data_IF_221837969516
#
_entry.id   IF_221837969516
#
_cell.length_a   1.000
_cell.length_b   1.000
_cell.length_c   1.000
_cell.angle_alpha   90.00
_cell.angle_beta   90.00
_cell.angle_gamma   90.00
#
_symmetry.space_group_name_H-M   'P 1'
#
loop_
_entity.id
_entity.type
_entity.pdbx_description
1 polymer ?
#
# COMPACT_ATOMS: atom_id res chain seq x y z
N UNK A 1 24.88 12.88 15.68
CA UNK A 1 23.90 11.77 15.97
C UNK A 1 23.47 11.46 14.77
N UNK A 2 24.22 9.94 14.28
CA UNK A 2 23.74 8.89 13.30
C UNK A 2 22.30 8.79 12.73
N UNK A 3 21.72 9.48 12.37
CA UNK A 3 19.93 9.45 12.16
C UNK A 3 20.18 7.89 11.39
N UNK A 4 19.82 6.98 12.42
CA UNK A 4 19.78 5.60 11.54
C UNK A 4 18.04 6.04 10.69
N UNK A 5 18.17 6.24 9.72
CA UNK A 5 17.46 5.89 8.38
C UNK A 5 17.62 4.18 8.58
N UNK A 6 16.13 4.43 9.13
CA UNK A 6 15.36 2.95 9.25
C UNK A 6 14.90 3.12 7.94
N UNK A 7 15.21 1.85 7.02
CA UNK A 7 14.51 2.36 5.79
C UNK A 7 12.96 1.22 6.06
N UNK A 8 11.90 2.19 6.40
CA UNK A 8 10.89 1.89 6.39
C UNK A 8 10.52 1.56 4.91
N UNK A 9 10.90 0.00 4.55
CA UNK A 9 10.20 -0.51 3.75
C UNK A 9 8.63 -0.27 3.48
N UNK A 10 8.31 0.96 3.18
CA UNK A 10 7.12 1.31 3.02
C UNK A 10 6.17 1.10 1.89
N UNK A 11 5.34 0.98 2.23
CA UNK A 11 3.72 0.30 1.01
C UNK A 11 3.84 1.52 0.58
N UNK A 12 4.13 1.18 -1.45
CA UNK A 12 3.66 1.75 -2.08
C UNK A 12 2.21 1.11 -3.24
N UNK A 13 2.38 2.53 -4.53
CA UNK A 13 1.14 1.74 -5.01
C UNK A 13 1.73 1.46 -6.55
N UNK A 14 2.18 0.56 -7.36
CA UNK A 14 2.14 0.68 -8.83
C UNK A 14 1.22 0.37 -9.87
N UNK A 15 0.60 0.91 -10.67
CA UNK A 15 -0.08 1.13 -11.76
C UNK A 15 -1.46 1.40 -11.74
N UNK A 16 -1.93 1.72 -10.31
CA UNK A 16 -2.82 1.68 -9.65
C UNK A 16 -3.89 0.48 -9.30
N UNK A 17 -3.11 -0.73 -9.62
CA UNK A 17 -3.31 -1.79 -9.51
C UNK A 17 -2.67 -3.13 -8.89
N UNK A 18 -1.23 -2.75 -8.32
CA UNK A 18 -0.53 -2.90 -6.85
C UNK A 18 -0.27 -2.26 -6.29
N UNK A 19 -0.61 -3.08 -4.39
CA UNK A 19 -0.34 -2.88 -3.66
C UNK A 19 1.30 -3.10 -3.56
N UNK A 20 2.48 -2.43 -3.00
CA UNK A 20 3.59 -2.93 -2.87
C UNK A 20 4.54 -2.61 -1.65
N UNK A 21 5.61 -3.52 -1.40
CA UNK A 21 6.14 -3.40 -0.27
C UNK A 21 7.87 -3.49 -0.60
N UNK A 22 8.64 -2.47 -0.33
CA UNK A 22 10.03 -2.97 -0.43
C UNK A 22 9.95 -3.14 -1.74
N UNK A 23 9.55 -2.95 -2.95
CA UNK A 23 9.75 -2.89 -4.27
C UNK A 23 9.08 -4.11 -5.00
N UNK A 24 7.83 -5.09 -3.97
CA UNK A 24 7.55 -6.27 -4.27
C UNK A 24 6.11 -5.87 -4.25
N UNK A 25 5.62 -7.01 -5.57
CA UNK A 25 3.93 -6.21 -5.65
C UNK A 25 3.29 -7.80 -4.54
N UNK A 26 2.71 -6.72 -3.41
CA UNK A 26 2.01 -7.22 -2.19
C UNK A 26 0.63 -7.95 -2.97
N UNK A 27 -0.45 -7.17 -3.44
CA UNK A 27 -1.43 -7.07 -3.26
C UNK A 27 -2.16 -6.95 -4.30
N UNK A 28 -2.69 -7.77 -5.67
CA UNK A 28 -3.42 -7.19 -6.28
C UNK A 28 -4.89 -6.64 -6.74
N UNK A 29 -4.87 -5.46 -6.65
CA UNK A 29 -6.60 -4.61 -6.81
C UNK A 29 -7.46 -5.31 -7.35
N UNK A 30 -8.72 -5.59 -6.76
CA UNK A 30 -9.97 -5.70 -7.49
C UNK A 30 -10.19 -4.82 -8.29
N UNK A 31 -10.73 -5.02 -10.07
CA UNK A 31 -10.91 -4.70 -10.75
C UNK A 31 -11.55 -3.27 -10.71
N UNK A 32 -12.93 -3.55 -9.96
CA UNK A 32 -13.44 -1.58 -9.55
C UNK A 32 -12.53 -1.43 -8.58
N UNK A 33 -11.73 -1.08 -8.17
CA UNK A 33 -10.90 -0.17 -7.77
C UNK A 33 -9.63 0.24 -8.49
N UNK A 34 -9.43 -0.40 -9.16
CA UNK A 34 -8.40 -0.17 -10.26
C UNK A 34 -8.68 1.31 -11.22
N UNK A 35 -7.71 1.99 -11.60
CA UNK A 35 -7.47 3.75 -12.21
C UNK A 35 -8.07 4.55 -11.08
N UNK A 36 -8.84 4.10 -9.68
CA UNK A 36 -9.33 4.93 -8.99
C UNK A 36 -8.16 5.82 -8.57
N UNK A 37 -8.76 6.59 -6.88
CA UNK A 37 -7.57 7.25 -6.43
C UNK A 37 -7.33 6.26 -5.54
N UNK A 38 -5.98 6.67 -4.93
CA UNK A 38 -5.50 5.89 -3.76
C UNK A 38 -4.11 7.31 -3.02
N UNK A 39 -4.53 6.53 -1.60
CA UNK A 39 -3.37 7.21 -0.61
C UNK A 39 -2.51 5.99 0.22
N UNK A 40 -1.38 6.59 0.42
CA UNK A 40 -0.71 5.63 1.46
C UNK A 40 -0.26 6.70 2.66
N UNK A 41 -0.66 5.78 3.81
CA UNK A 41 -0.35 5.97 5.01
C UNK A 41 0.14 5.35 6.62
N UNK A 42 1.13 5.59 6.10
CA UNK A 42 1.54 4.35 7.20
C UNK A 42 2.20 2.98 6.55
N UNK A 43 1.45 1.93 7.05
CA UNK A 43 0.75 0.56 7.07
C UNK A 43 -0.28 0.45 6.41
N UNK A 44 -1.16 1.60 5.73
CA UNK A 44 -2.21 1.43 5.23
C UNK A 44 -2.54 2.01 4.12
N UNK A 45 -3.40 1.31 3.35
CA UNK A 45 -3.86 2.10 1.99
C UNK A 45 -4.92 2.19 1.68
N UNK A 46 -5.75 2.97 1.66
CA UNK A 46 -7.32 3.72 1.14
C UNK A 46 -7.10 3.94 -0.34
N UNK A 47 -7.99 2.75 -0.72
CA UNK A 47 -8.35 3.04 -2.04
C UNK A 47 -9.97 3.58 -2.66
N UNK A 48 -10.14 4.62 -3.32
CA UNK A 48 -11.30 4.77 -3.68
C UNK A 48 -11.45 3.96 -5.06
N UNK A 49 -12.77 3.22 -4.97
CA UNK A 49 -13.40 2.68 -6.10
C UNK A 49 -14.25 3.66 -6.92
N UNK A 50 -14.09 3.32 -8.27
CA UNK A 50 -15.66 4.29 -9.68
C UNK A 50 -16.75 4.14 -9.14
N UNK A 51 -17.38 3.22 -7.86
CA UNK A 51 -18.88 3.24 -7.37
C UNK A 51 -18.96 4.22 -6.23
N UNK A 52 -17.61 4.57 -6.37
CA UNK A 52 -17.62 5.67 -5.08
C UNK A 52 -17.65 4.93 -3.05
N UNK A 53 -17.27 3.53 -3.51
CA UNK A 53 -16.77 3.05 -2.29
C UNK A 53 -15.23 3.23 -1.74
N UNK A 54 -14.78 3.16 -1.16
CA UNK A 54 -13.38 3.01 -0.51
C UNK A 54 -12.94 1.81 0.70
N UNK A 55 -12.32 1.43 0.12
CA UNK A 55 -11.52 0.32 0.76
C UNK A 55 -10.11 0.67 0.81
N UNK A 56 -10.32 0.69 2.56
CA UNK A 56 -9.66 0.67 3.83
C UNK A 56 -8.47 -0.83 3.95
N UNK A 57 -7.45 -0.79 3.40
CA UNK A 57 -6.55 -2.22 3.86
C UNK A 57 -5.35 -1.85 4.65
N UNK A 58 -5.26 -2.18 6.02
CA UNK A 58 -4.17 -1.90 7.04
C UNK A 58 -3.25 -3.62 7.33
N UNK A 59 -2.31 -3.30 6.75
CA UNK A 59 -1.27 -4.48 6.92
C UNK A 59 -0.41 -4.56 8.28
N UNK A 60 0.13 -5.85 8.77
CA UNK A 60 0.88 -5.74 9.70
C UNK A 60 1.78 -5.43 9.98
N UNK A 61 2.64 -4.18 10.78
CA UNK A 61 4.30 -4.01 10.59
C UNK A 61 4.67 -5.30 10.69
N UNK A 62 4.76 -6.32 11.47
CA UNK A 62 5.39 -7.28 11.87
C UNK A 62 5.57 -8.39 10.79
N UNK A 63 4.18 -8.30 9.95
CA UNK A 63 4.54 -8.91 9.01
C UNK A 63 5.38 -8.90 7.84
N UNK A 64 5.36 -7.00 7.10
CA UNK A 64 5.68 -6.40 6.34
C UNK A 64 7.21 -6.21 6.73
N UNK A 65 7.99 -6.33 7.82
CA UNK A 65 9.02 -5.77 8.14
C UNK A 65 9.81 -7.74 7.90
N UNK A 66 8.72 -9.19 7.78
CA UNK A 66 9.65 -10.01 7.23
C UNK A 66 9.62 -10.54 5.94
N UNK A 67 8.98 -10.10 4.83
CA UNK A 67 9.04 -9.84 3.58
C UNK A 67 10.14 -9.29 3.01
#
# INVERSE_FOLDING_TARGET
MPSQSLIVSGLGLRDKTWVTTAGTDLLWLPAECRDGTAAVSGNSVAIGCRSGRVVLLEFSAAELAKM
#
